data_IF_121128936317
#
_entry.id   IF_121128936317
#
_cell.length_a   1.000
_cell.length_b   1.000
_cell.length_c   1.000
_cell.angle_alpha   90.00
_cell.angle_beta   90.00
_cell.angle_gamma   90.00
#
_symmetry.space_group_name_H-M   'P 1'
#
loop_
_entity.id
_entity.type
_entity.pdbx_description
1 polymer ?
#
# COMPACT_ATOMS: atom_id res chain seq x y z
N UNK A 1 -24.68 8.95 6.88
CA UNK A 1 -24.51 9.58 8.13
C UNK A 1 -23.06 10.46 7.54
N UNK A 2 -23.36 11.52 8.75
CA UNK A 2 -22.23 12.60 8.83
C UNK A 2 -20.55 12.09 8.53
N UNK A 3 -20.24 10.67 9.17
CA UNK A 3 -19.19 10.37 9.21
C UNK A 3 -18.21 9.78 7.97
N UNK A 4 -19.34 8.84 6.93
CA UNK A 4 -19.19 8.36 5.59
C UNK A 4 -19.02 9.87 4.96
N UNK A 5 -19.61 11.11 4.74
CA UNK A 5 -19.42 11.93 4.07
C UNK A 5 -17.98 12.50 4.00
N UNK A 6 -17.64 12.85 5.80
CA UNK A 6 -16.20 13.24 6.20
C UNK A 6 -15.40 12.75 5.75
N UNK A 7 -15.70 11.31 5.32
CA UNK A 7 -14.33 10.07 4.60
C UNK A 7 -14.54 10.20 3.07
N UNK A 8 -15.42 10.97 2.75
CA UNK A 8 -15.73 10.91 1.17
C UNK A 8 -15.77 9.30 0.29
N UNK A 9 -16.81 8.88 0.80
CA UNK A 9 -17.29 7.49 1.14
C UNK A 9 -18.74 7.52 0.34
N UNK A 10 -19.26 8.96 0.63
CA UNK A 10 -20.87 8.27 -0.04
C UNK A 10 -21.26 8.18 -1.13
N UNK A 11 -20.26 8.49 -2.31
CA UNK A 11 -20.37 8.64 -3.54
C UNK A 11 -19.29 7.30 -4.05
N UNK A 12 -20.06 6.38 -4.54
CA UNK A 12 -19.06 5.27 -5.61
C UNK A 12 -18.19 6.17 -6.71
N UNK A 13 -17.04 5.74 -6.80
CA UNK A 13 -16.25 6.21 -8.27
C UNK A 13 -17.28 5.48 -9.32
N UNK A 14 -17.03 6.11 -10.51
CA UNK A 14 -17.68 5.69 -11.80
C UNK A 14 -16.33 4.61 -12.14
N UNK A 15 -16.69 3.19 -12.70
CA UNK A 15 -15.77 2.30 -13.18
C UNK A 15 -14.25 2.48 -13.71
N UNK A 16 -14.59 3.84 -14.36
CA UNK A 16 -13.81 4.76 -15.11
C UNK A 16 -12.37 5.35 -14.14
N UNK A 17 -13.22 5.32 -13.21
CA UNK A 17 -11.72 6.49 -12.46
C UNK A 17 -11.74 5.37 -11.29
N UNK A 18 -12.25 4.13 -11.44
CA UNK A 18 -11.49 3.15 -10.54
C UNK A 18 -10.14 2.52 -11.44
N UNK A 19 -10.63 2.13 -12.70
CA UNK A 19 -9.47 1.80 -13.72
C UNK A 19 -8.82 3.29 -13.33
N UNK A 20 -8.82 4.01 -14.01
CA UNK A 20 -7.31 5.20 -13.79
C UNK A 20 -6.52 5.13 -12.23
N UNK A 21 -8.02 5.12 -11.34
CA UNK A 21 -6.79 4.99 -10.57
C UNK A 21 -5.33 3.51 -10.42
N UNK A 22 -5.88 2.32 -10.49
CA UNK A 22 -5.22 1.26 -11.11
C UNK A 22 -4.09 1.39 -11.81
N UNK A 23 -4.51 2.09 -13.35
CA UNK A 23 -3.63 2.60 -14.25
C UNK A 23 -2.84 3.45 -13.83
N UNK A 24 -2.50 4.42 -13.40
CA UNK A 24 -2.12 5.46 -12.66
C UNK A 24 -0.89 4.82 -11.59
N UNK A 25 -1.33 3.99 -10.36
CA UNK A 25 -0.76 3.54 -9.41
C UNK A 25 0.70 2.11 -10.12
N UNK A 26 0.12 1.74 -11.70
CA UNK A 26 0.61 0.52 -12.26
C UNK A 26 1.92 1.55 -12.94
N UNK A 27 1.41 2.67 -13.91
CA UNK A 27 2.21 3.74 -14.23
C UNK A 27 3.52 4.50 -13.45
N UNK A 28 3.31 4.19 -11.66
CA UNK A 28 4.15 4.67 -10.90
C UNK A 28 4.82 3.77 -10.54
N UNK A 29 5.12 2.34 -11.11
CA UNK A 29 5.79 1.58 -10.90
C UNK A 29 7.57 1.54 -10.61
N UNK A 30 8.19 2.41 -12.51
CA UNK A 30 9.34 2.41 -12.32
C UNK A 30 9.84 3.72 -11.19
N UNK A 31 9.35 4.58 -10.75
CA UNK A 31 9.76 5.30 -9.72
C UNK A 31 9.82 4.13 -8.35
N UNK A 32 8.56 3.67 -8.26
CA UNK A 32 8.47 2.37 -7.07
C UNK A 32 9.97 1.92 -7.13
N UNK A 33 10.47 1.12 -8.69
CA UNK A 33 11.53 0.24 -8.61
C UNK A 33 12.87 1.04 -8.67
N UNK A 34 12.48 2.58 -8.40
CA UNK A 34 14.26 3.03 -8.58
C UNK A 34 14.42 3.29 -6.65
N UNK A 35 13.21 3.99 -6.10
CA UNK A 35 12.69 3.45 -4.67
C UNK A 35 13.62 2.42 -3.94
N UNK A 36 13.21 1.65 -4.76
CA UNK A 36 13.55 0.01 -4.15
C UNK A 36 14.90 0.26 -4.37
N UNK A 37 15.52 0.68 -5.62
CA UNK A 37 16.89 0.38 -5.63
C UNK A 37 17.80 1.75 -4.76
N UNK A 38 17.56 2.54 -4.54
CA UNK A 38 17.94 3.84 -3.71
C UNK A 38 17.76 2.90 -2.41
N UNK A 39 17.05 2.45 -2.04
CA UNK A 39 16.74 2.21 -0.88
C UNK A 39 17.62 0.70 -0.28
N UNK A 40 17.98 -0.04 -1.15
CA UNK A 40 19.15 -1.32 -1.13
C UNK A 40 20.43 -0.87 -1.18
N UNK A 41 20.85 0.50 -1.30
CA UNK A 41 21.57 1.15 -1.54
C UNK A 41 22.34 1.19 -0.22
N UNK A 42 21.36 1.67 1.22
CA UNK A 42 21.43 2.53 2.47
C UNK A 42 21.59 0.94 3.26
N UNK A 43 23.02 0.66 3.93
CA UNK A 43 23.25 0.03 4.88
C UNK A 43 22.20 -0.01 6.06
N UNK A 44 21.72 -1.14 6.56
CA UNK A 44 20.83 -1.17 7.55
C UNK A 44 21.41 -1.44 8.96
N UNK A 45 21.15 -1.32 9.84
CA UNK A 45 21.71 -1.29 11.01
C UNK A 45 21.05 -2.69 11.49
N UNK A 46 22.41 -3.42 12.31
CA UNK A 46 22.33 -4.78 12.50
C UNK A 46 20.62 -5.26 13.64
N UNK A 47 20.43 -4.16 14.07
CA UNK A 47 18.80 -4.59 14.68
C UNK A 47 17.79 -4.49 14.01
N UNK A 48 18.02 -3.85 12.94
CA UNK A 48 16.78 -4.50 11.71
C UNK A 48 16.64 -5.63 10.86
N UNK A 49 17.85 -6.36 10.57
CA UNK A 49 17.66 -7.90 10.31
C UNK A 49 17.11 -8.43 11.15
N UNK A 50 16.52 -8.36 12.80
CA UNK A 50 15.41 -9.20 13.35
C UNK A 50 14.11 -8.48 12.78
N UNK A 51 13.45 -7.52 12.40
CA UNK A 51 12.25 -6.95 12.24
C UNK A 51 12.10 -7.57 10.70
N UNK A 52 13.54 -7.52 9.77
CA UNK A 52 13.52 -8.07 8.22
C UNK A 52 13.23 -9.45 8.53
N UNK A 53 14.02 -10.83 9.09
CA UNK A 53 13.60 -11.71 9.36
C UNK A 53 12.27 -12.17 9.61
N UNK A 54 11.85 -11.14 10.84
CA UNK A 54 10.55 -12.01 11.21
C UNK A 54 9.30 -11.44 10.02
N UNK A 55 9.46 -10.42 9.41
CA UNK A 55 8.46 -10.41 8.30
C UNK A 55 8.81 -11.16 7.47
N UNK A 56 9.45 -11.68 6.85
CA UNK A 56 9.92 -12.27 5.89
C UNK A 56 9.56 -13.89 6.27
N UNK A 57 9.66 -14.61 7.61
CA UNK A 57 9.00 -15.42 7.89
C UNK A 57 7.63 -15.37 7.71
N UNK A 58 7.14 -14.42 8.15
CA UNK A 58 5.15 -14.56 8.55
C UNK A 58 5.32 -14.36 7.17
N UNK A 59 5.70 -13.88 5.57
CA UNK A 59 4.98 -13.36 4.82
C UNK A 59 5.37 -14.92 3.90
N UNK A 60 6.08 -15.87 4.05
CA UNK A 60 6.81 -17.26 3.54
C UNK A 60 5.43 -17.72 4.34
N UNK A 61 5.11 -17.96 5.57
CA UNK A 61 4.38 -18.43 6.08
C UNK A 61 2.78 -18.57 5.43
N UNK A 62 2.46 -17.39 5.33
CA UNK A 62 1.08 -16.52 4.94
C UNK A 62 1.02 -17.20 3.03
N UNK A 63 2.16 -17.12 2.76
CA UNK A 63 2.12 -16.83 1.28
C UNK A 63 1.73 -18.18 0.42
N UNK A 64 2.10 -19.12 1.74
CA UNK A 64 1.56 -20.59 1.18
C UNK A 64 0.90 -21.24 0.55
N UNK A 65 0.24 -21.02 -0.67
CA UNK A 65 -1.01 -21.22 -0.99
C UNK A 65 -1.23 -22.71 -1.80
N UNK A 66 -1.47 -23.91 -0.72
CA UNK A 66 -1.75 -25.25 -1.16
C UNK A 66 -3.01 -25.62 -1.91
N UNK A 67 -3.74 -24.93 -1.79
CA UNK A 67 -5.45 -24.55 -1.71
C UNK A 67 -5.76 -23.14 -2.48
N UNK A 68 -6.95 -23.49 -3.37
CA UNK A 68 -7.66 -22.48 -3.93
C UNK A 68 -8.27 -21.00 -2.43
N UNK A 69 -8.71 -21.94 -1.47
CA UNK A 69 -9.49 -21.61 -0.46
C UNK A 69 -8.43 -20.98 0.34
N UNK A 70 -6.96 -21.37 0.28
CA UNK A 70 -6.42 -20.61 1.27
C UNK A 70 -6.05 -19.14 0.72
N UNK A 71 -5.72 -19.25 -1.00
CA UNK A 71 -5.77 -18.10 -1.84
C UNK A 71 -6.64 -17.02 -1.63
N UNK A 72 -8.11 -17.50 -1.21
CA UNK A 72 -9.20 -16.72 -1.93
C UNK A 72 -8.98 -15.65 -0.17
N UNK A 73 -8.31 -16.64 1.13
CA UNK A 73 -8.68 -15.68 2.35
C UNK A 73 -7.57 -15.20 2.03
N UNK A 74 -5.92 -15.38 1.98
CA UNK A 74 -5.01 -14.56 1.39
C UNK A 74 -5.31 -13.25 0.94
N UNK A 75 -6.50 -13.11 -0.10
CA UNK A 75 -6.70 -12.66 -0.81
C UNK A 75 -7.60 -11.24 0.04
N UNK A 76 -8.05 -11.78 0.91
CA UNK A 76 -8.88 -11.19 1.69
C UNK A 76 -8.08 -10.26 3.09
N UNK A 77 -7.06 -10.73 3.41
CA UNK A 77 -6.63 -10.67 4.48
C UNK A 77 -5.41 -9.74 3.95
N UNK A 78 -4.88 -9.70 2.73
CA UNK A 78 -3.56 -8.96 2.27
C UNK A 78 -4.02 -8.00 1.26
N UNK A 79 -4.96 -8.37 0.75
CA UNK A 79 -5.45 -7.60 -0.57
C UNK A 79 -6.70 -6.21 0.11
N UNK A 80 -7.88 -7.06 0.54
CA UNK A 80 -8.60 -6.08 0.93
C UNK A 80 -8.84 -5.55 1.73
N UNK A 81 -8.77 -6.10 3.23
CA UNK A 81 -8.61 -5.86 4.35
C UNK A 81 -7.86 -4.81 4.85
N UNK A 82 -5.97 -5.21 4.25
CA UNK A 82 -5.48 -3.54 4.10
C UNK A 82 -5.77 -2.29 3.51
N UNK A 83 -6.35 -2.81 2.20
CA UNK A 83 -6.80 -1.60 1.03
C UNK A 83 -7.90 -0.60 1.81
N UNK A 84 -8.43 -1.37 2.85
CA UNK A 84 -9.61 -0.50 3.01
C UNK A 84 -9.62 -0.03 4.64
N UNK A 85 -8.33 -0.87 4.98
CA UNK A 85 -8.40 -0.12 6.59
C UNK A 85 -7.35 0.85 6.96
N UNK A 86 -6.30 0.57 6.06
CA UNK A 86 -5.00 1.33 6.03
C UNK A 86 -5.32 2.42 4.74
N UNK A 87 -6.36 2.75 4.26
CA UNK A 87 -6.79 3.55 3.24
C UNK A 87 -7.19 4.57 4.25
N UNK A 88 -9.05 4.37 5.21
CA UNK A 88 -9.19 4.80 5.78
C UNK A 88 -8.32 5.66 6.54
N UNK A 89 -7.42 4.90 7.71
CA UNK A 89 -6.41 5.52 8.51
C UNK A 89 -5.71 6.60 7.53
N UNK A 90 -4.67 6.04 6.79
CA UNK A 90 -4.08 6.89 6.33
C UNK A 90 -4.51 8.13 5.53
N UNK A 91 -5.34 7.74 4.23
CA UNK A 91 -5.99 9.13 3.66
C UNK A 91 -7.14 10.18 4.26
N UNK A 92 -8.13 8.75 4.85
CA UNK A 92 -9.58 9.29 5.08
C UNK A 92 -9.03 10.17 6.88
N UNK A 93 -8.49 9.84 7.55
CA UNK A 93 -8.14 10.68 8.51
C UNK A 93 -6.65 11.47 8.65
N UNK A 94 -5.01 10.70 8.51
CA UNK A 94 -4.63 11.20 9.06
C UNK A 94 -3.78 12.39 8.23
N UNK A 95 -3.87 12.05 6.42
CA UNK A 95 -3.82 12.96 5.69
C UNK A 95 -4.53 14.17 5.45
N UNK A 96 -5.72 13.94 6.10
CA UNK A 96 -6.60 15.05 5.93
C UNK A 96 -5.94 15.88 7.38
N UNK A 97 -5.86 15.63 8.63
CA UNK A 97 -5.27 16.14 10.03
C UNK A 97 -4.30 16.65 9.76
N UNK A 98 -3.03 15.86 8.86
CA UNK A 98 -1.51 16.46 8.73
C UNK A 98 -2.16 17.87 7.32
N UNK A 99 -2.67 17.61 7.11
CA UNK A 99 -3.06 18.62 5.43
C UNK A 99 -3.84 20.20 6.26
N UNK A 100 -4.93 19.90 7.42
CA UNK A 100 -5.36 20.95 7.95
C UNK A 100 -4.18 21.58 9.00
N UNK A 101 -3.21 20.79 9.76
CA UNK A 101 -2.28 21.12 10.43
C UNK A 101 -1.03 22.22 9.62
N UNK A 102 -0.49 21.80 8.47
CA UNK A 102 0.09 22.24 7.59
C UNK A 102 0.15 23.08 7.03
N UNK A 103 -1.24 23.05 6.47
CA UNK A 103 -2.19 23.83 5.21
C UNK A 103 -1.30 23.66 3.88
N UNK A 104 -1.01 22.35 4.06
CA UNK A 104 -0.15 22.26 2.41
C UNK A 104 -0.37 20.59 2.45
N UNK A 105 -1.01 20.40 1.27
CA UNK A 105 -1.68 18.88 0.43
C UNK A 105 -0.32 18.30 0.37
N UNK A 106 0.48 18.70 0.24
CA UNK A 106 2.26 18.17 -0.79
C UNK A 106 2.61 17.36 0.86
N UNK A 107 2.66 18.26 1.92
CA UNK A 107 3.01 18.19 2.94
C UNK A 107 2.72 16.61 3.76
N UNK A 108 1.27 17.12 3.79
CA UNK A 108 0.13 16.06 4.20
C UNK A 108 0.48 14.52 3.56
N UNK A 109 0.60 14.38 2.22
CA UNK A 109 0.71 13.99 1.29
C UNK A 109 2.13 12.82 2.01
N UNK A 110 3.25 13.49 1.65
CA UNK A 110 4.37 12.97 2.07
C UNK A 110 4.81 12.18 3.89
N UNK A 111 4.11 13.13 4.35
CA UNK A 111 4.47 13.01 5.92
C UNK A 111 3.32 11.35 6.17
N UNK A 112 2.35 11.51 5.24
CA UNK A 112 0.93 10.34 5.64
C UNK A 112 1.88 9.19 5.29
N UNK A 113 2.55 9.05 4.10
CA UNK A 113 3.39 8.20 3.37
C UNK A 113 4.70 7.94 4.02
N UNK A 114 5.51 9.02 4.38
CA UNK A 114 6.19 8.05 5.65
C UNK A 114 5.72 7.46 6.56
N UNK A 115 4.67 7.88 7.53
CA UNK A 115 4.16 7.23 8.64
C UNK A 115 3.54 5.82 8.53
N UNK A 116 3.31 6.05 7.39
CA UNK A 116 2.42 4.66 6.40
C UNK A 116 3.32 3.49 6.40
N UNK A 117 4.72 3.69 5.85
CA UNK A 117 6.17 3.29 5.20
C UNK A 117 7.07 2.67 6.45
N UNK A 118 6.71 3.97 7.84
CA UNK A 118 7.30 3.54 9.27
C UNK A 118 6.86 2.67 10.01
N UNK A 119 5.55 2.84 10.34
CA UNK A 119 4.66 1.68 11.21
C UNK A 119 4.45 0.14 10.58
N UNK A 120 5.15 -0.29 9.24
CA UNK A 120 5.51 -1.77 9.32
C UNK A 120 6.79 -2.11 9.59
N UNK A 121 7.69 -1.54 10.17
CA UNK A 121 9.18 -1.69 10.42
C UNK A 121 10.18 -2.73 9.95
N UNK A 122 9.59 -2.59 8.22
CA UNK A 122 10.38 -3.19 7.07
C UNK A 122 10.99 -2.04 6.33
N UNK A 123 12.32 -2.39 7.11
CA UNK A 123 13.51 -1.11 6.06
C UNK A 123 13.64 -1.35 4.84
N UNK A 124 14.01 -2.74 4.53
CA UNK A 124 14.53 -2.79 2.88
C UNK A 124 13.38 -2.30 2.03
N UNK A 125 11.84 -2.31 2.57
CA UNK A 125 11.40 -1.87 1.69
C UNK A 125 10.54 -1.02 2.01
N UNK A 126 11.27 0.46 2.73
CA UNK A 126 10.77 1.56 3.59
C UNK A 126 10.52 2.80 2.23
N UNK A 127 11.75 2.57 1.27
CA UNK A 127 11.50 4.16 0.39
C UNK A 127 10.44 3.67 -0.81
N UNK A 128 10.17 2.43 -0.93
CA UNK A 128 9.41 1.73 -2.18
C UNK A 128 8.01 1.52 -1.56
N UNK A 129 7.54 1.92 -0.55
CA UNK A 129 6.35 1.58 0.19
C UNK A 129 6.01 2.91 0.78
N UNK A 130 6.80 3.81 0.80
CA UNK A 130 6.45 5.62 0.93
C UNK A 130 6.09 6.16 -0.54
N UNK A 131 6.75 5.31 -1.48
CA UNK A 131 6.80 6.14 -2.94
C UNK A 131 5.16 5.39 -3.48
N UNK A 132 4.97 4.22 -2.69
CA UNK A 132 3.13 3.64 -3.29
C UNK A 132 2.74 4.48 -2.09
N UNK A 133 2.82 5.10 -1.22
CA UNK A 133 2.27 5.67 -0.19
C UNK A 133 1.59 6.39 -0.31
N UNK A 134 2.92 7.39 -0.95
CA UNK A 134 2.32 8.65 -1.71
C UNK A 134 1.86 8.88 -3.25
N UNK A 135 1.94 7.66 -3.80
CA UNK A 135 1.04 7.66 -5.20
C UNK A 135 -0.38 7.32 -4.86
N UNK A 136 -0.62 6.68 -3.86
CA UNK A 136 -2.46 6.52 -3.29
C UNK A 136 -2.78 7.69 -2.85
N UNK A 137 -1.42 8.43 -1.99
CA UNK A 137 -1.79 10.10 -1.18
C UNK A 137 -2.43 11.06 -2.35
N UNK A 138 -1.52 10.51 -3.30
CA UNK A 138 -1.80 11.46 -4.57
C UNK A 138 -3.29 11.49 -5.21
N UNK A 139 -3.38 10.17 -5.52
CA UNK A 139 -4.82 9.53 -6.18
C UNK A 139 -6.44 10.23 -5.38
N UNK A 140 -6.09 10.02 -4.18
CA UNK A 140 -6.97 10.67 -2.78
C UNK A 140 -7.17 11.84 -3.31
N UNK A 141 -5.88 12.76 -3.12
CA UNK A 141 -6.35 14.31 -3.16
C UNK A 141 -6.72 14.77 -4.63
N UNK A 142 -6.47 14.27 -5.82
CA UNK A 142 -6.83 14.33 -7.22
C UNK A 142 -8.59 14.09 -7.71
N UNK A 143 -8.61 13.22 -7.09
CA UNK A 143 -10.13 12.29 -6.90
C UNK A 143 -11.24 12.54 -5.84
N UNK A 144 -10.96 13.46 -4.63
CA UNK A 144 -11.36 13.61 -3.44
C UNK A 144 -12.18 12.00 -3.29
N UNK A 145 -11.99 11.08 -3.43
CA UNK A 145 -13.24 10.20 -3.50
C UNK A 145 -11.87 8.60 -2.77
N UNK A 146 -12.43 8.31 -1.79
CA UNK A 146 -11.05 7.18 -0.95
C UNK A 146 -11.57 5.89 -1.45
N UNK A 147 -12.89 5.78 -2.40
CA UNK A 147 -12.82 4.00 -2.85
C UNK A 147 -11.70 4.25 -3.98
N UNK A 148 -11.35 5.40 -4.67
CA UNK A 148 -10.13 5.64 -6.09
C UNK A 148 -8.68 4.65 -5.35
N UNK A 149 -8.21 4.85 -3.88
CA UNK A 149 -7.07 4.58 -4.01
C UNK A 149 -7.74 3.49 -2.68
N UNK A 150 -8.48 2.79 -2.03
CA UNK A 150 -8.88 1.65 -1.67
C UNK A 150 -8.51 0.56 -2.98
N UNK A 151 -9.44 1.16 -3.49
CA UNK A 151 -9.26 0.02 -4.76
C UNK A 151 -8.06 -0.54 -5.47
N UNK A 152 -7.52 0.81 -5.71
CA UNK A 152 -6.00 0.51 -6.24
C UNK A 152 -4.92 -0.07 -5.58
N UNK A 153 -4.90 0.17 -3.98
CA UNK A 153 -4.76 -0.51 -3.50
C UNK A 153 -4.62 -1.88 -2.74
N UNK A 154 -5.98 -2.16 -2.76
CA UNK A 154 -6.30 -3.66 -2.72
C UNK A 154 -6.29 -4.60 -4.24
N UNK A 155 -6.09 -3.75 -5.11
CA UNK A 155 -5.64 -4.28 -6.34
C UNK A 155 -3.94 -4.80 -6.97
N UNK A 156 -3.09 -3.64 -6.35
CA UNK A 156 -2.01 -3.67 -5.95
C UNK A 156 -1.60 -4.66 -5.26
N UNK A 157 -1.63 -4.90 -4.05
CA UNK A 157 -1.64 -6.43 -3.17
C UNK A 157 -2.56 -7.27 -3.68
N UNK A 158 -3.45 -7.44 -4.42
CA UNK A 158 -4.08 -8.99 -5.21
C UNK A 158 -3.55 -9.30 -6.31
N UNK A 159 -2.85 -8.53 -6.82
CA UNK A 159 -2.39 -9.18 -8.26
C UNK A 159 -0.75 -9.75 -7.45
N UNK A 160 -0.21 -9.12 -6.54
CA UNK A 160 0.96 -9.78 -5.95
C UNK A 160 0.61 -11.24 -5.39
N UNK A 161 -0.38 -11.13 -4.45
CA UNK A 161 -1.06 -12.89 -4.02
C UNK A 161 -1.27 -13.53 -5.48
N UNK A 162 -1.83 -13.14 -6.16
CA UNK A 162 -2.47 -13.87 -7.39
C UNK A 162 -0.98 -14.51 -8.51
N UNK A 163 -0.25 -13.40 -8.32
CA UNK A 163 1.25 -13.61 -9.24
C UNK A 163 1.92 -14.61 -8.06
N UNK A 164 1.88 -14.91 -7.22
CA UNK A 164 2.88 -16.16 -6.19
C UNK A 164 1.71 -17.37 -6.48
N UNK A 165 0.53 -16.67 -6.24
CA UNK A 165 -0.31 -18.33 -6.11
C UNK A 165 -0.08 -19.16 -8.10
N UNK A 166 -0.69 -18.37 -8.79
CA UNK A 166 -0.26 -19.03 -10.04
C UNK A 166 1.33 -19.41 -10.47
N UNK A 167 1.84 -18.34 -10.39
CA UNK A 167 3.61 -18.93 -10.24
C UNK A 167 4.70 -19.98 -9.47
N UNK A 168 3.63 -20.31 -8.25
CA UNK A 168 4.21 -21.16 -7.07
C UNK A 168 5.35 -20.61 -7.26
N UNK A 169 6.12 -18.92 -7.31
CA UNK A 169 7.54 -18.63 -6.83
C UNK A 169 7.29 -18.61 -5.27
N UNK A 170 8.70 -18.96 -5.16
CA UNK A 170 9.05 -19.16 -3.11
C UNK A 170 9.58 -17.31 -3.40
N UNK A 171 9.01 -16.74 -2.34
CA UNK A 171 9.19 -16.07 -1.91
C UNK A 171 10.65 -15.41 -1.84
N UNK A 172 11.61 -16.48 -1.51
CA UNK A 172 13.11 -16.54 -0.66
C UNK A 172 13.82 -16.35 -2.35
N UNK A 173 13.05 -16.33 -3.22
CA UNK A 173 13.94 -15.93 -4.85
C UNK A 173 14.27 -14.44 -5.28
N UNK A 174 13.03 -13.56 -4.21
CA UNK A 174 13.02 -12.06 -4.68
C UNK A 174 14.61 -11.67 -3.89
N UNK A 175 15.75 -12.60 -3.68
CA UNK A 175 17.23 -11.74 -2.96
C UNK A 175 17.75 -11.34 -4.52
#
# INVERSE_FOLDING_TARGET
GKFLNGLNLDVRPGWQLSILGIFFLMAAYPLVNLSFLVNESIPLPAWADKFESQAEDTLKAILTMNTPVIFIFNLIIIAILPGIGEELIFRGILQKQIGLLFKSPVAAIWISAFIFSAIHLQFEGFLPRMALGAVLGYLYYWTGNLWVPIIAHAFNNGIQVALIYVTGMDISNFD
#
